data_IF_051063008277
#
_entry.id   IF_051063008277
#
_cell.length_a   1.000
_cell.length_b   1.000
_cell.length_c   1.000
_cell.angle_alpha   90.00
_cell.angle_beta   90.00
_cell.angle_gamma   90.00
#
_symmetry.space_group_name_H-M   'P 1'
#
loop_
_entity.id
_entity.type
_entity.pdbx_description
1 polymer ?
#
# COMPACT_ATOMS: atom_id res chain seq x y z
N UNK A 1 -7.21 -10.53 18.50
CA UNK A 1 -5.97 -9.65 18.63
C UNK A 1 -5.25 -9.62 17.40
N UNK A 2 -4.54 -8.64 16.79
CA UNK A 2 -3.90 -8.07 15.66
C UNK A 2 -2.23 -9.08 16.14
N UNK A 3 -1.87 -9.40 15.05
CA UNK A 3 -0.40 -10.39 15.02
C UNK A 3 0.61 -9.65 13.98
N UNK A 4 1.93 -10.19 13.90
CA UNK A 4 2.75 -9.30 12.86
C UNK A 4 2.52 -9.25 11.41
N UNK A 5 1.98 -10.53 11.37
CA UNK A 5 1.08 -10.70 10.23
C UNK A 5 0.13 -9.92 9.51
N UNK A 6 -0.83 -9.28 10.21
CA UNK A 6 -2.02 -8.50 9.89
C UNK A 6 -1.50 -6.87 9.53
N UNK A 7 0.17 -6.87 9.04
CA UNK A 7 0.65 -5.76 8.66
C UNK A 7 0.87 -5.61 6.91
N UNK A 8 0.22 -7.62 6.81
CA UNK A 8 1.09 -7.81 5.00
C UNK A 8 -0.28 -7.95 4.64
N UNK A 9 -0.43 -7.98 3.42
CA UNK A 9 -1.41 -8.11 2.75
C UNK A 9 -2.09 -9.50 2.50
N UNK A 10 -1.86 -10.65 3.89
CA UNK A 10 -2.12 -11.93 3.97
C UNK A 10 -3.02 -12.23 4.82
N UNK A 11 -4.43 -12.33 4.31
CA UNK A 11 -5.74 -12.58 5.07
C UNK A 11 -6.17 -14.05 4.37
N UNK A 12 -5.39 -14.63 4.96
CA UNK A 12 -6.07 -16.14 4.36
C UNK A 12 -6.66 -17.24 4.85
N UNK A 13 -6.99 -18.60 4.24
CA UNK A 13 -8.12 -19.30 4.96
C UNK A 13 -6.81 -20.78 4.83
N UNK A 14 -6.86 -21.85 5.42
CA UNK A 14 -5.91 -23.10 5.47
C UNK A 14 -5.88 -23.36 4.01
N UNK A 15 -5.46 -22.42 2.91
CA UNK A 15 -4.98 -23.01 1.53
C UNK A 15 -3.68 -22.45 0.87
N UNK A 16 -3.61 -22.88 0.09
CA UNK A 16 -1.83 -21.44 -0.34
C UNK A 16 -2.63 -20.32 -0.50
N UNK A 17 -1.51 -19.51 -0.42
CA UNK A 17 -1.56 -18.05 -0.04
C UNK A 17 -2.14 -17.42 -1.39
N UNK A 18 -1.36 -17.99 -2.58
CA UNK A 18 -2.14 -17.84 -3.94
C UNK A 18 -3.99 -17.74 -4.24
N UNK A 19 -4.63 -18.99 -3.04
CA UNK A 19 -5.72 -19.38 -3.03
C UNK A 19 -6.96 -18.39 -2.76
N UNK A 20 -7.48 -17.27 -2.35
CA UNK A 20 -8.32 -16.61 -1.64
C UNK A 20 -9.17 -17.90 -1.41
N UNK A 21 -9.82 -17.17 -0.15
CA UNK A 21 -10.89 -18.36 0.02
C UNK A 21 -11.77 -18.01 0.10
N UNK A 22 -12.36 -16.86 -1.28
CA UNK A 22 -13.62 -16.96 -1.53
C UNK A 22 -12.72 -16.40 -3.36
N UNK A 23 -14.08 -16.70 -4.45
CA UNK A 23 -14.03 -16.46 -5.49
C UNK A 23 -14.60 -15.16 -6.14
N UNK A 24 -15.06 -14.23 -5.13
CA UNK A 24 -15.58 -12.85 -5.43
C UNK A 24 -14.39 -12.30 -6.26
N UNK A 25 -14.60 -11.85 -7.15
CA UNK A 25 -14.10 -10.61 -7.68
C UNK A 25 -13.27 -9.32 -7.01
N UNK A 26 -14.10 -9.03 -6.28
CA UNK A 26 -13.84 -8.01 -4.94
C UNK A 26 -13.15 -8.45 -3.71
N UNK A 27 -12.93 -9.65 -3.90
CA UNK A 27 -11.80 -9.60 -2.37
C UNK A 27 -10.19 -8.82 -2.85
N UNK A 28 -10.27 -8.31 -1.98
CA UNK A 28 -8.81 -7.81 -2.02
C UNK A 28 -7.88 -7.22 -0.47
N UNK A 29 -7.03 -7.42 -0.60
CA UNK A 29 -6.17 -6.95 1.06
C UNK A 29 -5.70 -5.65 0.18
N UNK A 30 -6.06 -4.35 1.21
CA UNK A 30 -5.23 -3.41 0.81
C UNK A 30 -4.65 -2.44 2.35
N UNK A 31 -3.65 -1.32 2.32
CA UNK A 31 -3.39 -0.51 3.07
C UNK A 31 -3.67 1.06 2.84
N UNK A 32 -4.16 1.91 3.27
CA UNK A 32 -4.52 3.08 3.23
C UNK A 32 -3.44 4.10 4.40
N UNK A 33 -2.82 5.14 3.81
CA UNK A 33 -2.08 5.79 4.45
C UNK A 33 -2.30 7.04 4.22
N UNK A 34 -2.74 8.24 5.38
CA UNK A 34 -2.62 9.51 5.02
C UNK A 34 -2.05 10.30 5.88
N UNK A 35 -1.34 11.12 5.38
CA UNK A 35 0.03 12.11 6.00
C UNK A 35 -0.53 13.53 6.00
N UNK A 36 -0.59 14.67 6.75
CA UNK A 36 -0.29 16.18 6.52
C UNK A 36 0.64 16.61 7.29
N UNK A 37 0.87 17.88 6.75
CA UNK A 37 1.95 18.57 7.33
C UNK A 37 1.35 19.55 8.08
N UNK A 38 2.26 20.66 9.13
CA UNK A 38 1.68 21.43 10.05
C UNK A 38 0.80 22.01 9.87
N UNK A 39 1.11 22.66 8.63
CA UNK A 39 0.35 24.12 8.15
C UNK A 39 -1.14 23.68 7.64
N UNK A 40 -1.10 22.24 6.92
CA UNK A 40 -2.40 22.27 6.61
C UNK A 40 -2.34 22.53 5.01
N UNK A 41 -0.83 23.52 4.75
CA UNK A 41 -0.84 23.41 3.33
C UNK A 41 -0.63 21.88 1.76
N UNK A 42 -0.39 20.79 2.77
CA UNK A 42 -0.16 19.24 2.28
C UNK A 42 -0.68 18.56 2.68
N UNK A 43 -1.73 17.64 1.91
CA UNK A 43 -2.60 16.89 2.30
C UNK A 43 -1.97 15.33 1.72
N UNK A 44 -1.36 14.37 1.99
CA UNK A 44 -1.06 13.22 1.27
C UNK A 44 -2.00 12.02 1.93
N UNK A 45 -2.55 11.54 0.66
CA UNK A 45 -3.26 10.13 1.16
C UNK A 45 -2.75 9.04 -0.23
N UNK A 46 -2.15 7.92 0.17
CA UNK A 46 -1.56 6.64 -0.35
C UNK A 46 -1.69 5.21 -0.20
N UNK A 47 -1.53 4.05 -0.76
CA UNK A 47 -2.11 3.21 -0.43
C UNK A 47 -1.78 2.42 -1.48
N UNK A 48 -1.64 0.47 -1.34
CA UNK A 48 -1.55 -0.19 -2.28
C UNK A 48 -2.49 -1.37 -1.91
N UNK A 49 -2.50 -2.22 -3.18
CA UNK A 49 -3.67 -3.19 -2.74
C UNK A 49 -3.39 -4.44 -3.93
N UNK A 50 -4.27 -5.35 -3.08
CA UNK A 50 -3.67 -7.09 -3.53
C UNK A 50 -5.07 -7.69 -4.24
N UNK A 51 -5.24 -7.97 -5.43
CA UNK A 51 -6.89 -8.76 -6.14
C UNK A 51 -6.34 -9.79 -6.61
N UNK A 52 -5.94 -11.12 -5.85
CA UNK A 52 -5.79 -11.94 -6.46
C UNK A 52 -6.39 -12.66 -7.10
N UNK A 53 -7.39 -12.45 -7.21
CA UNK A 53 -8.70 -13.16 -8.18
C UNK A 53 -8.54 -12.00 -9.75
N UNK A 54 -8.08 -11.12 -9.25
CA UNK A 54 -8.31 -10.33 -10.51
C UNK A 54 -7.00 -10.51 -11.45
N UNK A 55 -5.58 -11.00 -10.62
CA UNK A 55 -4.49 -11.46 -10.85
C UNK A 55 -3.92 -9.58 -11.18
N UNK A 56 -4.18 -8.84 -10.52
CA UNK A 56 -3.44 -7.85 -10.29
C UNK A 56 -3.27 -7.16 -8.75
N UNK A 57 -2.28 -5.89 -8.75
CA UNK A 57 -1.76 -5.09 -7.38
C UNK A 57 -1.67 -3.63 -8.01
N UNK A 58 -2.05 -3.44 -7.16
CA UNK A 58 -1.92 -1.80 -7.68
C UNK A 58 -1.28 -0.53 -6.31
N UNK A 59 -1.11 0.52 -6.54
CA UNK A 59 -1.02 1.77 -5.87
C UNK A 59 -0.89 2.91 -6.09
N UNK A 60 -1.40 3.86 -5.30
CA UNK A 60 -1.08 5.57 -5.94
C UNK A 60 -0.54 6.00 -5.07
N UNK A 61 -0.29 7.31 -5.76
CA UNK A 61 0.38 8.61 -4.43
C UNK A 61 -0.55 9.31 -4.65
N UNK A 62 -0.73 10.26 -3.79
CA UNK A 62 -1.66 11.65 -3.92
C UNK A 62 -1.59 12.32 -2.98
N UNK A 63 -1.01 13.77 -3.37
CA UNK A 63 -0.42 14.81 -3.08
C UNK A 63 -1.54 16.00 -2.91
N UNK A 64 -1.75 16.70 -2.13
CA UNK A 64 -2.79 18.25 -2.39
C UNK A 64 -1.50 19.06 -1.85
N UNK A 65 -1.76 20.31 -2.70
CA UNK A 65 -0.68 21.77 -2.38
C UNK A 65 -1.55 22.35 -2.60
N UNK A 66 -1.95 23.38 -1.52
CA UNK A 66 -3.29 24.37 -1.91
C UNK A 66 -4.89 23.61 -2.76
N UNK A 67 -4.82 24.31 -3.65
CA UNK A 67 -5.88 23.87 -4.66
C UNK A 67 -5.57 22.86 -5.79
N UNK A 68 -4.38 22.60 -5.55
CA UNK A 68 -4.13 21.28 -6.98
C UNK A 68 -3.82 19.98 -6.29
N UNK A 69 -4.32 19.16 -7.06
CA UNK A 69 -3.64 17.31 -6.55
C UNK A 69 -3.29 17.04 -7.65
N UNK A 70 -2.29 16.22 -7.27
CA UNK A 70 -1.53 15.22 -8.45
C UNK A 70 -1.19 14.08 -7.59
N UNK A 71 -1.98 13.25 -8.93
CA UNK A 71 -2.00 11.65 -8.49
C UNK A 71 -1.32 10.89 -9.44
N UNK A 72 -0.42 9.99 -9.11
CA UNK A 72 0.12 8.76 -9.09
C UNK A 72 -0.27 7.48 -9.24
N UNK A 73 -0.69 6.79 -10.11
CA UNK A 73 -1.69 5.67 -10.28
C UNK A 73 -0.20 4.59 -11.07
N UNK A 74 -0.15 3.54 -9.99
CA UNK A 74 0.97 2.08 -10.38
C UNK A 74 0.03 0.78 -10.74
N UNK A 75 0.48 0.13 -11.33
CA UNK A 75 -0.19 -1.22 -11.48
C UNK A 75 0.99 -2.21 -12.14
N UNK A 76 0.69 -3.43 -11.04
CA UNK A 76 1.42 -4.76 -11.51
C UNK A 76 0.77 -5.68 -11.71
N UNK A 77 0.73 -6.89 -12.13
CA UNK A 77 0.50 -8.10 -12.50
C UNK A 77 0.74 -8.77 -10.51
N UNK A 78 -0.45 -9.59 -10.39
CA UNK A 78 -0.32 -9.91 -8.93
C UNK A 78 1.08 -11.24 -9.35
N UNK A 79 1.79 -10.91 -7.79
CA UNK A 79 2.61 -11.88 -7.72
C UNK A 79 2.51 -13.11 -6.27
N UNK A 80 3.72 -14.10 -5.85
CA UNK A 80 3.63 -14.74 -5.10
C UNK A 80 4.16 -14.21 -3.97
N UNK A 81 4.45 -12.93 -4.10
CA UNK A 81 5.51 -12.18 -2.95
C UNK A 81 4.56 -11.36 -2.41
N UNK A 82 3.88 -11.91 -1.20
CA UNK A 82 2.93 -11.03 -0.23
C UNK A 82 3.56 -10.26 0.68
N UNK A 83 4.83 -10.57 0.80
CA UNK A 83 5.71 -10.44 2.26
C UNK A 83 6.68 -8.92 2.09
N UNK A 84 6.55 -8.66 0.21
CA UNK A 84 7.65 -7.81 -0.61
C UNK A 84 6.24 -6.79 -1.00
N UNK A 85 5.91 -6.20 -0.25
CA UNK A 85 5.01 -4.90 -1.08
C UNK A 85 5.69 -4.06 -1.79
N UNK A 86 5.39 -4.20 -2.80
CA UNK A 86 5.51 -3.64 -4.15
C UNK A 86 4.80 -3.33 -5.45
N UNK A 87 4.57 -2.49 -5.93
CA UNK A 87 4.41 -1.97 -7.11
C UNK A 87 5.05 -0.69 -8.20
N UNK A 88 5.25 -1.36 -9.02
CA UNK A 88 6.21 -0.45 -10.09
C UNK A 88 6.75 -0.15 -9.48
N UNK A 89 7.10 1.84 -9.38
CA UNK A 89 8.14 2.41 -8.34
C UNK A 89 7.31 2.71 -6.82
N UNK A 90 6.65 2.36 -6.46
CA UNK A 90 6.35 2.34 -5.13
C UNK A 90 6.14 0.73 -4.13
N UNK A 91 6.67 1.25 -2.59
CA UNK A 91 6.74 0.15 -1.80
C UNK A 91 6.47 0.24 -0.30
N UNK A 92 5.79 -0.49 0.26
CA UNK A 92 5.74 -0.58 1.82
C UNK A 92 6.29 -1.45 2.42
N UNK A 93 7.23 -1.05 3.25
CA UNK A 93 8.53 -1.63 4.15
C UNK A 93 8.15 -1.64 5.62
N UNK A 94 7.59 -2.65 6.37
CA UNK A 94 6.93 -3.09 7.38
C UNK A 94 8.70 -3.53 8.18
N UNK A 95 8.62 -2.35 9.23
CA UNK A 95 9.98 -2.24 9.66
C UNK A 95 10.23 -2.92 10.62
N UNK A 96 9.25 -2.86 11.76
CA UNK A 96 8.61 -3.30 13.19
C UNK A 96 6.90 -3.61 12.85
N UNK A 97 6.77 -4.62 12.83
CA UNK A 97 5.09 -4.61 12.96
C UNK A 97 4.38 -4.61 13.38
N UNK A 98 3.18 -3.32 13.20
CA UNK A 98 2.79 -2.97 14.03
C UNK A 98 2.99 -1.66 15.53
N UNK A 99 4.37 -1.14 14.37
CA UNK A 99 4.98 -0.50 14.99
C UNK A 99 5.69 0.95 14.55
N UNK A 100 6.08 0.34 13.14
CA UNK A 100 7.13 1.12 12.42
C UNK A 100 6.59 0.60 10.89
N UNK A 101 6.58 1.33 10.19
CA UNK A 101 6.56 1.12 8.88
C UNK A 101 6.51 1.90 7.69
N UNK A 102 7.18 2.31 6.69
CA UNK A 102 8.11 3.11 5.33
C UNK A 102 7.34 3.05 4.26
N UNK A 103 7.40 4.22 3.68
CA UNK A 103 6.72 4.04 2.51
C UNK A 103 7.51 4.52 1.74
N UNK A 104 8.17 4.16 0.65
CA UNK A 104 9.03 4.75 -0.73
C UNK A 104 8.46 4.95 -2.07
N UNK A 105 8.32 6.21 -2.61
CA UNK A 105 7.67 5.96 -3.96
C UNK A 105 9.35 6.73 -4.74
N UNK A 106 10.05 5.67 -5.69
CA UNK A 106 11.04 6.48 -6.77
C UNK A 106 10.31 7.17 -7.37
N UNK A 107 11.28 8.21 -8.26
CA UNK A 107 10.41 9.76 -8.82
C UNK A 107 10.05 8.65 -10.26
N UNK A 108 8.71 9.17 -9.87
CA UNK A 108 8.10 9.06 -11.35
C UNK A 108 6.75 10.23 -11.38
N UNK A 109 6.41 10.30 -12.58
CA UNK A 109 5.94 11.69 -12.90
C UNK A 109 6.04 12.86 -12.20
N UNK A 110 7.13 12.98 -11.96
CA UNK A 110 7.33 14.45 -10.85
C UNK A 110 6.83 14.32 -9.17
N UNK A 111 6.97 12.73 -8.96
CA UNK A 111 6.86 13.07 -7.27
C UNK A 111 8.01 11.78 -6.84
N UNK A 112 8.57 11.98 -6.15
CA UNK A 112 9.22 10.70 -5.07
C UNK A 112 8.52 10.84 -3.27
N UNK A 113 8.50 10.21 -2.85
CA UNK A 113 8.55 9.86 -1.38
C UNK A 113 9.26 9.46 -0.75
N UNK A 114 9.85 9.68 0.33
CA UNK A 114 10.43 8.18 1.69
C UNK A 114 9.73 8.89 2.70
N UNK A 115 8.50 8.37 3.46
CA UNK A 115 7.69 8.48 4.40
C UNK A 115 7.35 7.23 5.48
N UNK A 116 7.98 7.68 7.00
CA UNK A 116 7.65 7.07 7.86
C UNK A 116 6.70 6.86 8.70
N UNK A 117 5.93 5.97 9.15
CA UNK A 117 4.82 5.93 10.10
C UNK A 117 5.26 5.25 11.50
N UNK A 118 5.15 5.91 12.46
CA UNK A 118 5.22 5.46 14.11
C UNK A 118 4.12 5.28 14.51
N UNK A 119 4.07 4.10 15.32
CA UNK A 119 3.09 3.90 15.62
C UNK A 119 3.21 4.29 17.75
N UNK A 120 1.91 4.09 18.19
CA UNK A 120 1.63 5.10 19.58
C UNK A 120 2.55 3.67 21.06
#
# INVERSE_FOLDING_TARGET
MLGPMDEYPVHQVPQPIAWPGSSDRNFYDRSYFNAHDRSGDIFVITGIGYYPNLGVKDAFFLARRGDTQTAVHLSDAIDQDRLNQHVGAYRVEVKEPLRKLRIVMDETEGIAADLTWEGL
#
